data_IF_138381893644
#
_entry.id   IF_138381893644
#
_cell.length_a   1.000
_cell.length_b   1.000
_cell.length_c   1.000
_cell.angle_alpha   90.00
_cell.angle_beta   90.00
_cell.angle_gamma   90.00
#
_symmetry.space_group_name_H-M   'P 1'
#
loop_
_entity.id
_entity.type
_entity.pdbx_description
1 polymer ?
#
# COMPACT_ATOMS: atom_id res chain seq x y z
N UNK A 1 -1.05 14.96 -36.43
CA UNK A 1 -2.47 14.35 -35.85
C UNK A 1 -1.95 13.49 -34.65
N UNK A 2 -1.96 12.44 -35.51
CA UNK A 2 -1.35 11.03 -34.96
C UNK A 2 -0.24 10.72 -34.08
N UNK A 3 0.85 11.10 -34.23
CA UNK A 3 1.92 11.42 -33.30
C UNK A 3 1.52 11.62 -31.43
N UNK A 4 1.17 13.01 -31.42
CA UNK A 4 1.00 14.01 -30.12
C UNK A 4 -0.23 12.92 -29.51
N UNK A 5 -1.08 12.62 -30.32
CA UNK A 5 -2.37 11.73 -29.78
C UNK A 5 -1.40 10.45 -28.63
N UNK A 6 -0.76 9.72 -29.24
CA UNK A 6 0.17 8.56 -29.26
C UNK A 6 0.96 9.04 -27.67
N UNK A 7 1.39 10.20 -27.87
CA UNK A 7 2.71 10.40 -26.97
C UNK A 7 1.89 10.79 -25.71
N UNK A 8 0.50 11.65 -26.18
CA UNK A 8 -0.18 12.30 -24.95
C UNK A 8 -0.85 11.02 -24.18
N UNK A 9 -1.24 9.90 -24.60
CA UNK A 9 -1.62 8.35 -24.15
C UNK A 9 -0.99 8.39 -23.62
N UNK A 10 0.76 7.84 -24.02
CA UNK A 10 1.90 6.96 -23.22
C UNK A 10 2.18 7.83 -21.83
N UNK A 11 1.69 9.26 -22.05
CA UNK A 11 2.17 10.14 -20.78
C UNK A 11 0.87 10.16 -19.52
N UNK A 12 -0.28 10.20 -20.00
CA UNK A 12 -0.99 10.02 -18.93
C UNK A 12 -0.68 8.59 -18.78
N UNK A 13 -0.40 7.56 -19.55
CA UNK A 13 -0.45 6.18 -18.90
C UNK A 13 0.62 5.56 -17.82
N UNK A 14 2.07 6.72 -18.01
CA UNK A 14 3.19 7.04 -16.98
C UNK A 14 2.53 7.56 -16.22
N UNK A 15 1.75 8.57 -16.28
CA UNK A 15 1.62 9.27 -14.90
C UNK A 15 0.38 8.32 -13.76
N UNK A 16 -0.44 7.95 -14.86
CA UNK A 16 -1.44 6.83 -13.94
C UNK A 16 -0.46 5.92 -12.79
N UNK A 17 0.56 5.13 -13.50
CA UNK A 17 1.54 4.21 -13.59
C UNK A 17 2.07 4.59 -12.17
N UNK A 18 2.65 5.86 -12.34
CA UNK A 18 4.10 6.99 -10.91
C UNK A 18 2.85 6.78 -9.87
N UNK A 19 1.51 6.94 -10.16
CA UNK A 19 0.74 7.57 -8.85
C UNK A 19 0.76 6.15 -8.13
N UNK A 20 -0.38 4.97 -9.30
CA UNK A 20 -0.04 4.03 -8.27
C UNK A 20 1.12 3.09 -7.75
N UNK A 21 2.45 3.18 -8.57
CA UNK A 21 3.72 2.84 -7.57
C UNK A 21 3.92 3.87 -6.63
N UNK A 22 3.32 4.96 -6.09
CA UNK A 22 3.29 5.91 -5.27
C UNK A 22 2.92 5.71 -4.14
N UNK A 23 1.97 4.79 -4.17
CA UNK A 23 0.64 4.56 -3.32
C UNK A 23 0.48 3.29 -2.86
N UNK A 24 1.31 2.31 -4.02
CA UNK A 24 1.57 0.90 -3.78
C UNK A 24 2.16 0.72 -1.87
N UNK A 25 2.87 1.08 -1.73
CA UNK A 25 3.39 0.95 -0.15
C UNK A 25 2.01 0.98 0.83
N UNK A 26 1.15 2.17 0.81
CA UNK A 26 0.59 2.48 1.50
C UNK A 26 -0.91 1.48 1.21
N UNK A 27 -1.08 1.34 0.30
CA UNK A 27 -2.21 0.18 -0.07
C UNK A 27 -1.82 -1.53 0.96
N UNK A 28 -0.48 -1.36 -0.07
CA UNK A 28 -0.33 -3.00 0.91
C UNK A 28 0.08 -3.12 2.75
N UNK A 29 0.59 -2.15 2.65
CA UNK A 29 0.43 -2.11 4.25
C UNK A 29 -1.21 -2.39 5.29
N UNK A 30 -2.06 -1.19 4.68
CA UNK A 30 -3.21 -1.36 5.14
C UNK A 30 -3.92 -2.63 4.88
N UNK A 31 -3.85 -3.10 3.74
CA UNK A 31 -4.19 -4.71 3.58
C UNK A 31 -3.75 -5.53 4.51
N UNK A 32 -2.31 -5.60 4.64
CA UNK A 32 -1.22 -6.44 5.60
C UNK A 32 -1.95 -6.24 7.34
N UNK A 33 -1.50 -4.75 7.55
CA UNK A 33 -2.56 -4.11 8.70
C UNK A 33 -3.84 -5.00 9.28
N UNK A 34 -4.59 -4.95 8.21
CA UNK A 34 -6.32 -5.63 7.95
C UNK A 34 -6.24 -7.15 8.20
N UNK A 35 -4.80 -7.98 8.06
CA UNK A 35 -5.06 -9.18 7.50
C UNK A 35 -4.40 -9.82 9.28
N UNK A 36 -3.71 -9.01 9.84
CA UNK A 36 -2.80 -9.58 11.22
C UNK A 36 -4.19 -9.19 12.13
N UNK A 37 -4.72 -7.81 12.27
CA UNK A 37 -5.62 -7.30 12.80
C UNK A 37 -6.87 -8.74 13.19
N UNK A 38 -7.11 -9.70 11.95
CA UNK A 38 -8.03 -10.64 12.10
C UNK A 38 -7.54 -11.68 12.28
N UNK A 39 -6.48 -11.57 12.39
CA UNK A 39 -5.51 -12.70 13.09
C UNK A 39 -5.41 -13.00 14.36
N UNK A 40 -5.26 -11.69 15.27
CA UNK A 40 -5.20 -11.54 16.58
C UNK A 40 -6.41 -11.84 16.91
N UNK A 41 -7.78 -11.68 16.38
CA UNK A 41 -8.62 -11.70 16.76
C UNK A 41 -9.41 -13.82 16.95
N UNK A 42 -8.72 -14.38 16.04
CA UNK A 42 -8.82 -15.16 15.79
C UNK A 42 -8.30 -16.59 15.84
N UNK A 43 -7.96 -16.79 17.26
CA UNK A 43 -7.16 -17.14 18.44
C UNK A 43 -8.20 -18.89 18.83
N UNK A 44 -9.25 -19.04 17.90
CA UNK A 44 -10.15 -20.20 18.20
C UNK A 44 -10.77 -20.84 17.31
N UNK A 45 -11.06 -20.45 16.19
CA UNK A 45 -11.71 -21.47 14.99
C UNK A 45 -10.72 -20.76 13.80
N UNK A 46 -11.05 -22.11 12.52
CA UNK A 46 -10.29 -21.65 11.48
C UNK A 46 -11.47 -20.98 10.69
N UNK A 47 -11.12 -19.78 11.32
CA UNK A 47 -11.84 -18.71 10.47
C UNK A 47 -10.98 -18.53 9.09
N UNK A 48 -11.68 -18.95 8.14
CA UNK A 48 -11.14 -18.57 6.52
C UNK A 48 -11.18 -16.66 6.20
N UNK A 49 -10.02 -16.30 6.22
CA UNK A 49 -9.87 -14.88 6.31
C UNK A 49 -10.81 -14.09 5.29
N UNK A 50 -11.84 -13.60 5.92
CA UNK A 50 -12.49 -12.48 5.15
C UNK A 50 -11.82 -12.07 4.26
N UNK A 51 -11.53 -11.98 3.17
CA UNK A 51 -11.12 -11.08 2.18
C UNK A 51 -11.81 -10.15 1.74
N UNK A 52 -12.62 -10.40 1.78
CA UNK A 52 -14.14 -9.31 0.88
C UNK A 52 -14.42 -8.05 2.35
N UNK A 53 -14.30 -8.44 3.53
CA UNK A 53 -14.15 -7.36 4.16
C UNK A 53 -13.54 -6.69 4.42
N UNK A 54 -12.25 -7.01 4.08
CA UNK A 54 -10.59 -6.90 4.25
C UNK A 54 -10.35 -5.61 3.24
N UNK A 55 -10.87 -6.00 1.93
CA UNK A 55 -11.09 -4.74 0.37
C UNK A 55 -12.37 -3.88 1.06
N UNK A 56 -13.01 -4.03 1.71
CA UNK A 56 -14.29 -3.08 1.68
C UNK A 56 -13.53 -2.47 2.81
N UNK A 57 -13.20 -2.68 3.78
CA UNK A 57 -12.62 -2.04 4.97
C UNK A 57 -11.74 -0.83 4.51
N UNK A 58 -10.75 -1.13 3.11
CA UNK A 58 -9.74 -0.55 2.81
C UNK A 58 -10.16 0.76 1.77
N UNK A 59 -11.67 0.03 1.15
CA UNK A 59 -12.15 1.34 0.38
C UNK A 59 -12.56 2.28 1.04
N UNK A 60 -12.81 2.33 2.36
CA UNK A 60 -13.59 3.75 2.81
C UNK A 60 -12.38 4.80 3.40
N UNK A 61 -10.60 4.22 3.00
CA UNK A 61 -9.90 4.86 3.37
C UNK A 61 -8.42 5.02 2.21
N UNK A 62 -9.17 4.53 0.91
CA UNK A 62 -8.46 4.19 -0.15
C UNK A 62 -8.39 5.46 -1.03
N UNK A 63 -7.29 5.89 -1.98
CA UNK A 63 -6.58 6.48 -2.64
C UNK A 63 -7.19 6.46 -3.82
N UNK A 64 -7.48 7.51 -4.89
CA UNK A 64 -7.98 7.64 -5.97
C UNK A 64 -7.40 6.71 -7.19
N UNK A 65 -5.80 6.63 -6.74
CA UNK A 65 -5.03 5.48 -7.23
C UNK A 65 -5.48 3.65 -7.50
N UNK A 66 -6.00 3.63 -6.30
CA UNK A 66 -6.57 2.14 -6.01
C UNK A 66 -7.84 2.05 -5.99
N UNK A 67 -9.09 3.39 -5.60
CA UNK A 67 -10.21 3.13 -5.41
C UNK A 67 -11.09 2.40 -6.33
N UNK A 68 -10.91 2.54 -7.89
CA UNK A 68 -11.64 1.70 -8.97
C UNK A 68 -11.28 0.66 -8.83
N UNK A 69 -9.80 -0.15 -9.05
CA UNK A 69 -9.24 -0.91 -9.29
C UNK A 69 -9.80 -2.22 -8.02
N UNK A 70 -9.71 -1.54 -6.58
CA UNK A 70 -9.90 -2.45 -5.46
C UNK A 70 -11.95 -2.67 -5.55
N UNK A 71 -12.56 -1.44 -5.76
CA UNK A 71 -13.88 -1.43 -5.68
C UNK A 71 -14.51 -2.79 -6.96
N UNK A 72 -14.07 -2.66 -7.61
CA UNK A 72 -13.92 -3.65 -8.70
C UNK A 72 -13.98 -4.99 -8.51
N UNK A 73 -12.73 -5.55 -7.65
CA UNK A 73 -12.07 -6.40 -6.96
C UNK A 73 -12.83 -6.94 -6.01
N UNK A 74 -13.53 -6.05 -5.24
CA UNK A 74 -14.69 -6.56 -4.31
C UNK A 74 -16.41 -6.74 -5.12
N UNK A 75 -16.61 -6.06 -5.82
CA UNK A 75 -17.54 -6.42 -7.02
C UNK A 75 -17.58 -7.54 -7.42
N UNK A 76 -16.07 -8.12 -8.05
CA UNK A 76 -15.85 -9.54 -8.49
C UNK A 76 -16.03 -10.41 -7.28
N UNK A 77 -15.42 -10.27 -5.88
CA UNK A 77 -15.40 -11.45 -4.77
C UNK A 77 -16.61 -12.00 -4.85
N UNK A 78 -17.60 -10.94 -4.81
CA UNK A 78 -18.96 -11.31 -4.09
C UNK A 78 -19.84 -11.91 -5.59
N UNK A 79 -19.28 -11.63 -7.07
CA UNK A 79 -19.99 -12.40 -7.87
C UNK A 79 -19.54 -13.21 -8.15
N UNK A 80 -18.07 -14.28 -8.46
CA UNK A 80 -17.54 -15.06 -8.78
C UNK A 80 -16.55 -15.37 -7.71
N UNK A 81 -15.70 -16.70 -7.93
CA UNK A 81 -14.78 -16.98 -7.35
C UNK A 81 -13.42 -15.71 -7.16
N UNK A 82 -12.99 -15.82 -5.90
CA UNK A 82 -12.79 -15.14 -5.18
C UNK A 82 -11.03 -15.21 -5.77
N UNK A 83 -10.24 -16.38 -5.97
CA UNK A 83 -8.93 -16.52 -6.55
C UNK A 83 -9.41 -15.72 -7.86
N UNK A 84 -10.13 -16.23 -8.66
CA UNK A 84 -10.51 -15.44 -10.16
C UNK A 84 -10.86 -14.20 -9.83
N UNK A 85 -11.38 -13.72 -9.04
CA UNK A 85 -11.56 -12.13 -8.69
C UNK A 85 -9.94 -11.25 -8.62
N UNK A 86 -9.21 -12.10 -7.61
CA UNK A 86 -7.94 -11.55 -7.16
C UNK A 86 -6.70 -11.36 -8.50
N UNK A 87 -7.00 -12.32 -9.19
CA UNK A 87 -6.15 -12.85 -10.47
C UNK A 87 -6.75 -11.80 -11.33
N UNK A 88 -7.63 -11.29 -11.59
CA UNK A 88 -8.24 -10.10 -12.18
C UNK A 88 -7.70 -8.96 -12.14
N UNK A 89 -7.51 -8.77 -10.63
CA UNK A 89 -7.52 -7.78 -9.93
C UNK A 89 -5.84 -7.30 -10.27
N UNK A 90 -5.06 -8.92 -10.21
CA UNK A 90 -3.70 -8.67 -10.49
C UNK A 90 -3.11 -8.04 -11.76
N UNK A 91 -4.13 -9.00 -13.07
CA UNK A 91 -3.71 -8.29 -14.26
C UNK A 91 -4.44 -6.85 -14.75
N UNK A 92 -5.42 -6.00 -14.14
CA UNK A 92 -5.77 -5.04 -14.25
C UNK A 92 -4.22 -3.79 -13.68
N UNK A 93 -3.49 -4.40 -12.51
CA UNK A 93 -2.49 -3.40 -11.93
C UNK A 93 -1.10 -3.81 -12.36
N UNK A 94 -0.87 -4.93 -12.54
CA UNK A 94 0.46 -5.86 -13.43
C UNK A 94 1.29 -4.99 -13.06
N UNK A 95 1.38 -4.84 -11.42
CA UNK A 95 2.51 -4.75 -10.67
C UNK A 95 3.18 -6.00 -9.89
N UNK A 96 4.09 -6.16 -10.05
CA UNK A 96 5.34 -7.09 -9.56
C UNK A 96 5.03 -7.64 -7.58
N UNK A 97 4.66 -6.69 -7.33
CA UNK A 97 4.06 -6.25 -5.53
C UNK A 97 2.84 -6.90 -5.31
N UNK A 98 2.08 -6.17 -6.39
CA UNK A 98 0.77 -6.87 -6.12
C UNK A 98 0.39 -8.18 -6.80
N UNK A 99 1.17 -8.56 -7.16
CA UNK A 99 1.23 -10.23 -7.80
C UNK A 99 1.62 -10.76 -6.50
N UNK A 100 2.60 -10.56 -5.61
CA UNK A 100 3.24 -11.16 -4.49
C UNK A 100 1.99 -11.02 -3.49
N UNK A 101 1.46 -10.24 -3.40
CA UNK A 101 0.66 -9.98 -2.36
C UNK A 101 -0.43 -10.99 -2.92
N UNK A 102 -1.43 -10.47 -4.09
CA UNK A 102 -2.31 -11.51 -4.60
C UNK A 102 -1.95 -13.21 -4.56
N UNK A 103 -0.80 -13.75 -4.84
CA UNK A 103 -0.21 -15.12 -4.84
C UNK A 103 -0.45 -15.43 -3.34
N UNK A 104 -0.43 -14.55 -2.04
CA UNK A 104 -0.25 -14.96 -0.92
C UNK A 104 -1.69 -14.81 -0.64
N UNK A 105 -2.74 -13.87 -0.68
CA UNK A 105 -3.68 -13.95 -0.46
C UNK A 105 -4.96 -15.46 -0.95
N UNK A 106 -4.08 -15.73 -1.93
CA UNK A 106 -4.87 -16.66 -2.90
C UNK A 106 -4.21 -18.26 -1.54
N UNK A 107 -3.44 -18.11 -1.48
CA UNK A 107 -2.64 -19.28 -0.36
C UNK A 107 -3.22 -19.20 0.85
N UNK A 108 -3.84 -18.25 1.19
CA UNK A 108 -4.33 -17.66 2.68
C UNK A 108 -5.75 -18.37 2.15
N UNK A 109 -6.16 -18.26 1.61
CA UNK A 109 -8.04 -18.63 1.01
C UNK A 109 -8.24 -19.94 0.83
N UNK A 110 -7.02 -20.58 0.39
CA UNK A 110 -7.01 -21.76 0.55
C UNK A 110 -6.38 -22.62 1.56
N UNK A 111 -5.79 -21.35 2.90
CA UNK A 111 -5.44 -22.23 4.25
C UNK A 111 -3.87 -22.52 3.90
N UNK A 112 -3.06 -22.11 3.05
CA UNK A 112 -2.00 -22.22 3.26
C UNK A 112 -1.39 -20.92 4.45
N UNK A 113 0.15 -21.70 4.75
CA UNK A 113 0.78 -20.89 5.86
C UNK A 113 1.82 -19.61 4.84
N UNK A 114 1.22 -18.58 4.56
CA UNK A 114 1.35 -17.66 3.91
C UNK A 114 2.21 -16.45 4.87
N UNK A 115 2.47 -16.22 6.09
CA UNK A 115 2.68 -15.14 6.44
C UNK A 115 3.86 -14.62 6.41
N UNK A 116 5.20 -15.85 6.39
CA UNK A 116 6.35 -15.29 5.52
C UNK A 116 6.54 -14.37 4.67
N UNK A 117 5.85 -14.69 3.24
CA UNK A 117 5.78 -14.22 2.09
C UNK A 117 5.16 -13.08 2.29
N UNK A 118 4.26 -12.45 3.23
CA UNK A 118 3.59 -11.13 3.76
C UNK A 118 4.46 -10.11 4.78
N UNK A 119 5.36 -10.87 5.44
CA UNK A 119 6.17 -10.27 6.06
C UNK A 119 7.63 -9.63 5.79
N UNK A 120 7.78 -10.59 4.02
CA UNK A 120 8.97 -9.68 3.25
C UNK A 120 8.42 -8.71 2.75
N UNK A 121 6.98 -9.09 1.78
CA UNK A 121 6.58 -8.02 1.06
C UNK A 121 6.49 -6.77 2.11
N UNK A 122 5.74 -6.91 3.59
CA UNK A 122 5.62 -5.79 4.57
C UNK A 122 6.99 -5.18 4.39
N UNK A 123 8.11 -5.69 4.69
CA UNK A 123 9.31 -5.17 4.76
C UNK A 123 9.72 -4.63 3.86
N UNK A 124 9.96 -4.96 2.35
CA UNK A 124 9.81 -4.35 1.17
C UNK A 124 9.22 -2.97 0.79
N UNK A 125 8.47 -3.04 1.26
CA UNK A 125 6.99 -1.67 1.23
C UNK A 125 7.59 -0.72 1.95
N UNK A 126 7.93 -0.89 3.34
CA UNK A 126 8.57 -0.06 4.41
C UNK A 126 9.99 0.71 3.86
N UNK A 127 10.81 -0.12 3.24
CA UNK A 127 12.13 0.26 2.96
C UNK A 127 11.45 1.08 1.35
N UNK A 128 10.65 0.53 0.53
CA UNK A 128 10.20 1.78 -0.35
C UNK A 128 10.09 3.08 -0.26
N UNK A 129 8.87 3.06 1.04
CA UNK A 129 8.10 4.06 1.11
C UNK A 129 9.30 5.41 2.38
N UNK A 130 9.89 4.37 2.79
CA UNK A 130 11.84 5.48 3.69
C UNK A 130 12.36 6.00 2.37
N UNK A 131 12.74 5.17 1.34
CA UNK A 131 13.62 5.72 0.11
C UNK A 131 12.72 7.18 -0.71
N UNK A 132 11.49 6.53 -1.20
CA UNK A 132 10.59 7.69 -1.47
C UNK A 132 10.92 9.14 -0.80
N UNK A 133 10.56 9.00 0.63
CA UNK A 133 10.64 9.92 1.97
C UNK A 133 12.06 10.94 1.62
N UNK A 134 13.38 9.91 1.49
CA UNK A 134 14.44 10.18 1.71
C UNK A 134 14.96 11.40 0.24
N UNK A 135 13.93 10.64 -0.85
CA UNK A 135 14.05 11.61 -2.49
C UNK A 135 13.39 12.85 -2.21
N UNK A 136 12.37 12.43 -1.42
CA UNK A 136 11.35 14.06 -1.57
C UNK A 136 12.02 15.26 -0.49
N UNK A 137 12.88 14.57 0.88
CA UNK A 137 13.64 14.85 1.51
C UNK A 137 14.56 15.90 0.74
N UNK A 138 15.63 15.06 -0.09
CA UNK A 138 16.62 15.25 -1.01
C UNK A 138 16.49 16.39 -2.16
N UNK A 139 15.42 16.70 -2.58
CA UNK A 139 14.79 17.64 -3.07
C UNK A 139 14.68 18.98 -2.36
N UNK A 140 14.45 18.93 -1.09
CA UNK A 140 14.04 20.00 -0.63
C UNK A 140 14.94 21.35 -0.46
N UNK A 141 15.17 22.29 -1.07
CA UNK A 141 16.12 23.29 -0.37
C UNK A 141 16.67 23.25 0.56
N UNK A 142 18.16 22.96 0.68
CA UNK A 142 19.63 23.01 1.76
C UNK A 142 18.26 24.36 2.95
N UNK A 143 17.58 25.09 2.99
CA UNK A 143 17.25 26.34 3.86
C UNK A 143 16.31 25.59 4.42
N UNK A 144 15.55 24.96 4.47
CA UNK A 144 14.23 24.22 5.15
C UNK A 144 14.84 22.87 6.34
N UNK A 145 15.77 22.68 5.85
CA UNK A 145 17.03 21.58 6.97
C UNK A 145 17.62 22.74 8.01
N UNK A 146 17.73 23.73 7.74
CA UNK A 146 18.13 24.70 8.29
C UNK A 146 17.35 25.31 9.70
N UNK A 147 16.54 25.69 8.75
CA UNK A 147 15.39 26.19 9.81
C UNK A 147 14.41 25.49 10.85
N UNK A 148 14.75 24.21 10.57
CA UNK A 148 13.94 22.81 11.60
C UNK A 148 15.15 22.82 12.91
N UNK A 149 16.71 23.48 12.65
CA UNK A 149 17.60 22.69 13.51
C UNK A 149 16.98 24.05 14.64
N UNK A 150 16.82 25.47 14.76
CA UNK A 150 16.58 25.99 15.88
C UNK A 150 15.25 25.62 16.93
N UNK A 151 13.83 25.41 16.26
CA UNK A 151 12.87 24.55 16.69
C UNK A 151 13.33 23.38 17.35
N UNK A 152 14.08 22.49 16.99
CA UNK A 152 14.25 20.96 17.92
C UNK A 152 15.05 22.22 18.70
N UNK A 153 16.21 22.65 19.05
CA UNK A 153 17.19 23.41 20.09
C UNK A 153 16.39 23.44 20.84
N UNK A 154 15.40 24.74 20.86
CA UNK A 154 14.59 24.92 21.51
C UNK A 154 13.44 24.59 22.23
N UNK A 155 12.97 23.22 21.27
CA UNK A 155 12.10 22.20 22.40
C UNK A 155 13.20 21.40 23.11
N UNK A 156 14.32 21.32 22.66
CA UNK A 156 15.01 20.61 23.95
C UNK A 156 15.72 21.63 24.91
N UNK A 157 16.01 22.76 24.71
CA UNK A 157 16.05 23.65 25.76
C UNK A 157 15.08 23.90 26.84
N UNK A 158 13.70 23.83 25.96
CA UNK A 158 13.07 23.87 27.15
C UNK A 158 12.36 22.67 27.72
N UNK A 159 12.69 21.39 27.58
CA UNK A 159 12.92 20.01 28.64
C UNK A 159 13.86 20.10 29.45
N UNK A 160 15.11 20.67 28.96
CA UNK A 160 16.30 20.42 30.10
C UNK A 160 16.01 21.37 31.14
N UNK A 161 15.14 22.92 30.79
CA UNK A 161 14.74 24.04 31.89
C UNK A 161 13.91 23.45 33.07
N UNK A 162 13.11 22.65 32.11
CA UNK A 162 11.52 22.15 33.48
C UNK A 162 11.93 20.83 33.98
N UNK A 163 13.49 20.34 34.13
CA UNK A 163 13.74 19.33 34.69
C UNK A 163 14.71 19.28 35.60
N UNK A 164 15.60 20.91 35.52
CA UNK A 164 16.21 21.44 36.03
C UNK A 164 16.17 22.05 37.64
#
# INVERSE_FOLDING_TARGET
MYFHFTTDLKDKLKEKKLLIESELPGFIRSILYKLEDIKGEAVKTVVQVDLIQIFEDYLKVASEAFYYDVSVLVMEMKAKDIETALRSFNERIGLTEVSFLVNALIGLHRGEHQGEALAYLARDMDIKAKEALRKKLNKLPRRVKIASIPLVAVTLASLLYVVG
#
